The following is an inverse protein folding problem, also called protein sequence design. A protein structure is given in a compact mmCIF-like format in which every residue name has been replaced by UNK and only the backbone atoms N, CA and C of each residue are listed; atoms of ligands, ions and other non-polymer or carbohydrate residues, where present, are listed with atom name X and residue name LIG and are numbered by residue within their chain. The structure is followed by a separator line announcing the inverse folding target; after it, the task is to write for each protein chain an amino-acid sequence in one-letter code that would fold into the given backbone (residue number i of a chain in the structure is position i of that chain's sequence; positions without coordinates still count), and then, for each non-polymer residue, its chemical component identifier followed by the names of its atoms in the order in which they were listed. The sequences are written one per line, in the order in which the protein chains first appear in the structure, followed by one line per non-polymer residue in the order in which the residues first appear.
data_IF_779604894045
#
_entry.id   IF_779604894045
#
_cell.length_a   1.000
_cell.length_b   1.000
_cell.length_c   1.000
_cell.angle_alpha   90.00
_cell.angle_beta   90.00
_cell.angle_gamma   90.00
#
_symmetry.space_group_name_H-M   'P 1'
#
loop_
_entity.id
_entity.type
_entity.pdbx_description
1 polymer ?
#
# COMPACT_ATOMS: atom_id res chain seq x y z
N UNK A 1 -29.65 2.58 3.51
CA UNK A 1 -28.41 3.06 2.96
C UNK A 1 -27.20 2.75 2.43
N UNK A 2 -26.50 2.47 1.52
CA UNK A 2 -25.43 1.67 1.24
C UNK A 2 -23.84 3.04 2.04
N UNK A 3 -22.90 2.45 2.60
CA UNK A 3 -21.85 2.93 2.96
C UNK A 3 -20.46 2.20 2.27
N UNK A 4 -20.17 3.25 1.19
CA UNK A 4 -18.91 2.51 0.38
C UNK A 4 -17.92 3.04 0.85
N UNK A 5 -16.57 2.75 0.89
CA UNK A 5 -14.87 3.30 1.28
C UNK A 5 -14.62 2.84 0.29
N UNK A 6 -13.11 3.83 -0.29
CA UNK A 6 -11.74 3.39 -1.14
C UNK A 6 -10.77 3.26 -0.26
N UNK A 7 -10.43 2.60 -0.15
CA UNK A 7 -8.96 2.27 1.18
C UNK A 7 -7.65 2.29 -0.20
N UNK A 8 -6.42 2.92 -0.22
CA UNK A 8 -5.60 2.15 -0.87
C UNK A 8 -4.36 1.28 0.51
N UNK A 9 -3.72 0.81 -0.35
CA UNK A 9 -2.82 0.29 0.23
C UNK A 9 -1.84 0.25 1.12
N UNK A 10 -1.14 -0.02 1.87
CA UNK A 10 0.38 0.53 2.27
C UNK A 10 1.44 0.95 1.66
N UNK A 11 2.54 1.33 1.73
CA UNK A 11 3.56 1.61 1.02
C UNK A 11 4.41 0.51 1.10
N UNK A 12 5.25 0.16 -0.12
CA UNK A 12 5.81 -1.02 -0.50
C UNK A 12 7.11 -0.36 -0.94
N UNK A 13 8.28 -0.73 -1.64
CA UNK A 13 9.51 -0.40 -1.55
C UNK A 13 9.40 0.48 -2.77
N UNK A 14 8.68 -0.09 -3.93
CA UNK A 14 8.72 0.67 -4.95
C UNK A 14 7.72 1.96 -5.34
N UNK A 15 6.92 2.45 -3.68
CA UNK A 15 6.65 3.96 -3.66
C UNK A 15 7.81 4.37 -3.55
N UNK A 16 8.71 4.60 -2.87
CA UNK A 16 9.98 5.15 -2.53
C UNK A 16 11.19 5.53 -3.98
N UNK A 17 10.72 4.14 -4.61
CA UNK A 17 11.58 4.36 -6.18
C UNK A 17 10.94 4.34 -7.28
N UNK A 18 9.56 5.29 -7.08
CA UNK A 18 8.37 5.72 -8.06
C UNK A 18 8.43 4.81 -9.31
N UNK A 19 8.32 3.32 -8.85
CA UNK A 19 8.34 2.54 -9.80
C UNK A 19 7.23 1.91 -10.07
N UNK A 20 6.12 1.29 -11.26
CA UNK A 20 5.19 1.03 -11.57
C UNK A 20 5.17 -0.38 -11.19
N UNK A 21 4.01 -0.88 -10.19
CA UNK A 21 4.05 -1.73 -9.95
C UNK A 21 3.47 -2.64 -10.68
N UNK A 22 2.05 -2.62 -11.52
CA UNK A 22 1.39 -3.22 -12.44
C UNK A 22 0.84 -4.09 -11.22
N UNK A 23 0.89 -5.77 -11.84
CA UNK A 23 0.56 -7.09 -11.57
C UNK A 23 1.59 -7.94 -10.62
N UNK A 24 2.80 -6.80 -9.93
CA UNK A 24 3.69 -7.70 -9.16
C UNK A 24 2.83 -7.51 -8.06
N UNK A 25 3.19 -9.17 -7.35
CA UNK A 25 2.96 -9.28 -5.82
C UNK A 25 4.23 -8.88 -5.22
N UNK A 26 4.08 -7.05 -4.68
CA UNK A 26 5.24 -6.91 -4.04
C UNK A 26 4.76 -6.33 -2.45
N UNK A 27 5.42 -6.94 -1.72
CA UNK A 27 5.01 -6.92 0.05
C UNK A 27 5.26 -5.33 0.29
N UNK A 28 4.68 -4.83 1.33
CA UNK A 28 4.50 -3.86 1.95
C UNK A 28 5.64 -3.64 2.79
N UNK A 29 6.36 -2.34 2.63
CA UNK A 29 8.12 -2.15 3.24
C UNK A 29 7.74 -1.99 4.05
N UNK A 30 8.44 -1.87 5.58
CA UNK A 30 8.38 -1.88 7.15
C UNK A 30 7.94 -0.59 7.44
N UNK A 31 8.05 0.26 6.48
CA UNK A 31 7.61 2.06 6.93
C UNK A 31 5.57 1.52 6.71
N UNK A 32 5.82 0.74 5.39
CA UNK A 32 3.84 0.79 5.29
C UNK A 32 3.11 -0.26 6.24
N UNK A 33 4.00 -1.27 6.48
CA UNK A 33 3.29 -2.03 7.99
C UNK A 33 3.52 -1.39 9.03
N UNK A 34 4.23 -0.68 9.32
CA UNK A 34 3.74 0.51 10.79
C UNK A 34 3.06 1.44 10.58
N UNK A 35 2.92 2.18 9.53
CA UNK A 35 1.94 2.83 9.18
C UNK A 35 0.69 2.44 9.29
N UNK A 36 0.09 0.95 9.24
CA UNK A 36 -0.93 0.14 9.23
C UNK A 36 -1.14 -0.22 10.40
N UNK A 37 -0.56 -0.34 11.19
CA UNK A 37 -0.19 -0.81 13.00
C UNK A 37 -1.55 0.51 13.37
N UNK A 38 -2.44 0.19 13.76
CA UNK A 38 -3.71 0.54 14.72
C UNK A 38 -3.15 0.60 16.11
#
# INVERSE_FOLDING_TARGET
MTLLAFIRHGRTGWNAEKRIQGRTDIPLSDAGRAELRG
#
